data_IF_899822512121
#
_entry.id   IF_899822512121
#
_cell.length_a   1.000
_cell.length_b   1.000
_cell.length_c   1.000
_cell.angle_alpha   90.00
_cell.angle_beta   90.00
_cell.angle_gamma   90.00
#
_symmetry.space_group_name_H-M   'P 1'
#
loop_
_entity.id
_entity.type
_entity.pdbx_description
1 polymer ?
#
# COMPACT_ATOMS: atom_id res chain seq x y z
N UNK A 1 26.50 -33.56 -14.50
CA UNK A 1 26.39 -33.66 -13.60
C UNK A 1 24.68 -33.16 -13.18
N UNK A 2 24.02 -33.78 -12.57
CA UNK A 2 22.56 -33.67 -11.58
C UNK A 2 22.83 -32.22 -11.27
N UNK A 3 21.70 -30.98 -12.08
CA UNK A 3 21.34 -29.80 -11.79
C UNK A 3 21.77 -29.45 -9.67
N UNK A 4 22.27 -28.90 -9.12
CA UNK A 4 22.19 -29.15 -8.11
C UNK A 4 20.80 -28.35 -7.50
N UNK A 5 20.17 -29.28 -6.41
CA UNK A 5 19.23 -28.79 -5.91
C UNK A 5 18.82 -27.35 -5.57
N UNK A 6 18.48 -26.25 -5.57
CA UNK A 6 18.56 -24.98 -4.86
C UNK A 6 18.26 -24.93 -3.67
N UNK A 7 18.74 -24.41 -2.90
CA UNK A 7 18.46 -23.94 -1.04
C UNK A 7 17.12 -23.72 -0.92
N UNK A 8 16.40 -23.45 -0.02
CA UNK A 8 15.19 -22.29 0.37
C UNK A 8 15.24 -21.32 0.37
N UNK A 9 16.88 -20.94 0.82
CA UNK A 9 16.91 -19.56 0.67
C UNK A 9 17.21 -19.16 -0.60
N UNK A 10 17.69 -19.38 -1.47
CA UNK A 10 18.11 -19.50 -3.14
C UNK A 10 16.69 -19.42 -4.01
N UNK A 11 16.17 -20.28 -3.03
CA UNK A 11 14.42 -20.16 -4.05
C UNK A 11 13.33 -18.74 -3.58
N UNK A 12 13.49 -18.64 -2.18
CA UNK A 12 13.25 -17.21 -1.72
C UNK A 12 14.20 -15.99 -2.31
N UNK A 13 15.20 -15.96 -2.61
CA UNK A 13 16.35 -14.41 -3.48
C UNK A 13 15.67 -14.51 -4.47
N UNK A 14 15.59 -15.92 -5.13
CA UNK A 14 14.62 -15.64 -6.65
C UNK A 14 13.24 -15.02 -6.77
N UNK A 15 12.68 -15.40 -5.62
CA UNK A 15 11.60 -15.20 -5.87
C UNK A 15 10.80 -13.73 -5.87
N UNK A 16 11.87 -13.01 -4.36
CA UNK A 16 12.19 -11.59 -4.41
C UNK A 16 12.38 -11.14 -5.72
N UNK A 17 13.61 -11.98 -6.62
CA UNK A 17 14.00 -11.02 -7.77
C UNK A 17 12.82 -11.23 -8.85
N UNK A 18 12.19 -12.25 -8.99
CA UNK A 18 11.25 -11.75 -9.99
C UNK A 18 9.84 -11.29 -9.78
N UNK A 19 9.49 -11.14 -8.41
CA UNK A 19 8.66 -9.99 -7.71
C UNK A 19 9.20 -8.53 -8.15
N UNK A 20 10.26 -8.37 -7.72
CA UNK A 20 10.75 -6.73 -7.83
C UNK A 20 11.13 -6.54 -9.42
N UNK A 21 11.79 -7.26 -10.49
CA UNK A 21 11.76 -6.91 -11.59
C UNK A 21 10.30 -6.82 -12.67
N UNK A 22 9.40 -8.05 -12.13
CA UNK A 22 7.81 -7.51 -12.61
C UNK A 22 7.23 -6.45 -12.24
N UNK A 23 7.37 -6.00 -11.03
CA UNK A 23 6.97 -5.18 -10.42
C UNK A 23 7.11 -3.46 -11.05
N UNK A 24 8.48 -3.49 -11.48
CA UNK A 24 9.45 -2.31 -11.98
C UNK A 24 8.91 -2.51 -13.88
N UNK A 25 8.55 -3.49 -14.38
CA UNK A 25 7.74 -3.74 -15.83
C UNK A 25 6.75 -3.93 -15.83
N UNK A 26 5.94 -3.77 -14.83
CA UNK A 26 4.01 -3.92 -14.92
C UNK A 26 3.86 -2.14 -14.90
N UNK A 27 4.76 -1.86 -13.41
CA UNK A 27 4.33 0.15 -13.75
C UNK A 27 4.99 0.72 -14.72
N UNK A 28 6.00 0.23 -15.46
CA UNK A 28 6.81 1.00 -16.31
C UNK A 28 5.93 0.80 -18.29
N UNK A 29 4.90 -0.15 -18.17
CA UNK A 29 4.65 -0.53 -19.48
C UNK A 29 2.95 -1.38 -19.08
N UNK A 30 2.85 -1.45 -17.72
CA UNK A 30 1.64 -1.96 -17.98
C UNK A 30 1.61 -3.65 -17.55
N UNK A 31 0.31 -4.01 -16.83
CA UNK A 31 0.59 -5.06 -16.40
C UNK A 31 -0.11 -6.28 -18.13
N UNK A 32 -0.35 -5.97 -18.81
CA UNK A 32 -1.45 -6.77 -19.72
C UNK A 32 0.27 -6.17 -21.05
N UNK A 33 1.21 -5.79 -21.11
CA UNK A 33 2.01 -5.22 -21.92
C UNK A 33 2.87 -6.18 -21.54
N UNK A 34 3.35 -6.83 -20.40
CA UNK A 34 4.60 -7.83 -20.09
C UNK A 34 4.08 -8.99 -20.13
N UNK A 35 5.49 -9.85 -20.51
CA UNK A 35 5.07 -11.51 -20.61
C UNK A 35 6.07 -12.01 -19.67
N UNK A 36 5.76 -13.20 -19.00
CA UNK A 36 6.70 -14.00 -18.15
C UNK A 36 7.91 -14.37 -18.63
N UNK A 37 7.87 -14.23 -20.45
CA UNK A 37 9.54 -14.49 -20.59
C UNK A 37 10.49 -13.23 -20.83
N UNK A 38 9.50 -12.00 -20.79
CA UNK A 38 10.12 -11.03 -20.48
C UNK A 38 10.69 -10.46 -19.15
N UNK A 39 9.94 -11.29 -17.95
CA UNK A 39 10.39 -10.53 -16.36
C UNK A 39 11.52 -11.84 -16.65
N UNK A 40 11.79 -12.94 -17.16
CA UNK A 40 12.52 -14.02 -16.95
C UNK A 40 14.07 -13.47 -17.53
N UNK A 41 13.98 -12.84 -19.06
CA UNK A 41 15.11 -12.36 -19.57
C UNK A 41 15.79 -10.90 -18.60
N UNK A 42 15.04 -10.27 -18.20
CA UNK A 42 15.11 -8.76 -17.55
C UNK A 42 15.86 -9.47 -16.03
N UNK A 43 16.20 -10.72 -15.32
CA UNK A 43 16.84 -11.46 -14.79
C UNK A 43 17.67 -12.03 -14.75
N UNK A 44 17.87 -12.56 -16.10
CA UNK A 44 18.99 -13.32 -16.20
C UNK A 44 18.68 -14.74 -16.29
N UNK A 45 17.31 -15.35 -16.06
CA UNK A 45 16.77 -16.47 -15.91
C UNK A 45 15.72 -17.05 -17.55
N UNK A 46 15.84 -18.28 -17.23
CA UNK A 46 14.33 -18.96 -17.89
C UNK A 46 13.61 -19.31 -17.88
N UNK A 47 12.67 -18.78 -18.53
CA UNK A 47 11.19 -18.36 -18.58
C UNK A 47 10.41 -19.66 -17.65
N UNK A 48 10.94 -21.12 -18.03
CA UNK A 48 10.85 -22.42 -17.09
C UNK A 48 10.99 -22.11 -15.38
N UNK A 49 12.56 -20.98 -15.02
CA UNK A 49 12.52 -20.83 -13.96
C UNK A 49 11.44 -20.13 -13.01
N UNK A 50 10.59 -18.93 -13.79
CA UNK A 50 10.02 -17.83 -13.33
C UNK A 50 8.50 -19.35 -12.90
N UNK A 51 7.85 -20.48 -13.89
CA UNK A 51 6.81 -21.03 -13.50
C UNK A 51 7.15 -22.19 -12.51
N UNK A 52 8.46 -22.56 -12.37
CA UNK A 52 8.62 -23.05 -10.82
C UNK A 52 8.20 -22.02 -9.50
N UNK A 53 8.11 -20.80 -9.58
CA UNK A 53 7.24 -19.40 -8.42
C UNK A 53 5.90 -19.17 -8.90
N UNK A 54 5.65 -19.01 -9.92
CA UNK A 54 4.47 -18.58 -10.27
C UNK A 54 3.49 -19.20 -11.78
N UNK A 55 2.63 -19.79 -11.04
CA UNK A 55 1.87 -20.80 -12.11
C UNK A 55 1.48 -19.61 -13.41
N UNK A 56 1.12 -18.81 -13.55
CA UNK A 56 1.06 -17.38 -14.22
C UNK A 56 0.99 -15.84 -13.79
N UNK A 57 0.63 -15.39 -14.69
CA UNK A 57 0.93 -14.03 -14.71
C UNK A 57 0.19 -13.10 -13.92
N UNK A 58 -1.00 -13.49 -13.57
CA UNK A 58 -2.23 -13.09 -12.19
C UNK A 58 -1.63 -13.60 -11.15
N UNK A 59 -0.89 -14.96 -10.68
CA UNK A 59 -0.55 -15.66 -9.64
C UNK A 59 0.46 -14.56 -9.28
N UNK A 60 1.72 -14.31 -10.20
CA UNK A 60 2.47 -13.24 -10.01
C UNK A 60 2.48 -12.06 -9.37
N UNK A 61 1.12 -11.57 -10.27
CA UNK A 61 0.28 -9.65 -9.68
C UNK A 61 -0.40 -9.76 -8.43
N UNK A 62 -0.78 -11.27 -7.95
CA UNK A 62 -1.57 -11.24 -6.68
C UNK A 62 -0.48 -11.19 -5.32
N UNK A 63 0.88 -12.24 -6.22
CA UNK A 63 2.03 -11.99 -5.27
C UNK A 63 2.92 -11.12 -4.63
N UNK A 64 2.95 -9.80 -6.06
CA UNK A 64 3.23 -8.61 -5.53
C UNK A 64 2.69 -7.61 -5.03
N UNK A 65 1.37 -7.89 -5.15
CA UNK A 65 -0.13 -6.80 -4.59
C UNK A 65 0.08 -7.32 -2.64
N UNK A 66 -0.18 -8.77 -2.73
CA UNK A 66 0.57 -9.10 -0.94
C UNK A 66 1.45 -8.67 -0.61
N UNK A 67 2.94 -8.96 -1.44
CA UNK A 67 3.87 -7.58 -0.69
C UNK A 67 4.35 -6.78 -0.53
N UNK A 68 3.01 -6.09 -1.22
CA UNK A 68 3.87 -4.44 -1.29
C UNK A 68 2.30 -3.83 -0.16
N UNK A 69 1.01 -4.61 0.21
CA UNK A 69 0.57 -4.57 1.07
C UNK A 69 0.94 -4.67 2.71
N UNK A 70 1.52 -6.39 2.57
CA UNK A 70 2.50 -6.73 3.99
C UNK A 70 3.59 -5.37 4.04
N UNK A 71 4.05 -4.86 3.13
CA UNK A 71 5.31 -3.94 3.53
C UNK A 71 4.53 -2.62 3.82
N UNK A 72 3.05 -2.17 3.10
CA UNK A 72 2.52 -1.52 4.23
C UNK A 72 2.27 -1.13 5.43
N UNK A 73 1.50 -2.36 5.75
CA UNK A 73 0.90 -2.78 7.00
C UNK A 73 2.30 -2.72 7.27
N UNK A 74 3.46 -3.47 7.51
CA UNK A 74 4.47 -3.39 8.43
C UNK A 74 5.41 -2.24 8.41
N UNK A 75 5.25 -1.29 7.85
CA UNK A 75 5.55 0.34 7.96
C UNK A 75 4.88 0.86 8.93
N UNK A 76 3.80 0.63 8.91
CA UNK A 76 2.86 1.19 10.28
C UNK A 76 2.80 0.66 11.74
N UNK A 77 3.21 -0.54 11.83
CA UNK A 77 3.66 -1.11 12.76
C UNK A 77 3.92 -0.32 14.43
N UNK A 78 4.66 0.24 14.02
CA UNK A 78 5.27 1.13 15.25
C UNK A 78 3.82 2.11 15.73
N UNK A 79 4.05 2.74 14.87
CA UNK A 79 2.93 4.10 15.06
C UNK A 79 1.59 3.67 15.71
N UNK A 80 1.29 1.98 15.37
CA UNK A 80 -0.08 1.66 16.43
C UNK A 80 0.08 1.90 18.03
N UNK A 81 1.57 1.95 18.35
CA UNK A 81 1.75 1.67 19.82
C UNK A 81 1.47 3.25 20.51
N UNK A 82 1.19 4.46 19.65
CA UNK A 82 0.71 5.66 20.12
C UNK A 82 -0.18 5.84 21.23
N UNK A 83 -0.06 6.05 22.45
CA UNK A 83 -1.16 6.02 23.26
C UNK A 83 -2.33 6.75 23.04
N UNK A 84 -2.22 8.16 22.65
CA UNK A 84 -3.31 8.77 22.55
C UNK A 84 -3.49 8.25 21.45
N UNK A 85 -4.95 8.18 20.66
CA UNK A 85 -5.69 7.72 19.73
C UNK A 85 -5.99 8.67 18.39
N UNK A 86 -5.81 9.96 18.81
CA UNK A 86 -5.87 11.06 18.10
C UNK A 86 -4.62 11.20 17.43
N UNK A 87 -3.96 11.06 18.01
CA UNK A 87 -1.70 11.79 18.18
C UNK A 87 -1.84 10.14 16.97
N UNK A 88 -2.03 9.14 16.99
CA UNK A 88 -2.32 8.07 16.80
C UNK A 88 -2.61 7.57 15.38
N UNK A 89 -4.03 8.13 15.05
CA UNK A 89 -4.51 8.30 14.02
C UNK A 89 -3.79 9.39 12.73
N UNK A 90 -3.30 10.19 13.45
CA UNK A 90 -2.72 11.49 12.73
C UNK A 90 -1.21 11.08 12.18
N UNK A 91 -0.28 10.18 13.33
CA UNK A 91 0.45 9.45 12.67
C UNK A 91 0.62 8.29 11.48
N UNK A 92 -0.59 7.63 11.30
CA UNK A 92 -0.69 6.68 11.12
C UNK A 92 -1.19 7.21 9.33
N UNK A 93 -1.94 8.59 9.10
CA UNK A 93 -1.98 9.52 7.74
C UNK A 93 -0.56 9.65 7.34
N UNK A 94 0.70 10.06 8.29
CA UNK A 94 1.14 10.58 7.89
C UNK A 94 2.25 9.18 7.73
N UNK A 95 2.50 8.15 8.01
CA UNK A 95 2.84 6.97 8.24
C UNK A 95 2.49 6.18 6.37
N UNK A 96 1.53 6.40 6.74
CA UNK A 96 0.68 5.84 5.39
C UNK A 96 1.50 7.07 3.76
N UNK A 97 1.46 8.37 4.19
CA UNK A 97 1.94 9.31 3.13
C UNK A 97 3.16 8.97 2.66
N UNK A 98 4.33 8.49 4.13
CA UNK A 98 5.79 8.59 3.61
C UNK A 98 5.97 7.15 3.05
N UNK A 99 5.35 6.05 3.23
CA UNK A 99 5.08 4.70 2.55
C UNK A 99 5.24 5.08 1.27
N UNK A 100 3.73 6.03 1.05
CA UNK A 100 3.65 5.96 -0.60
C UNK A 100 4.53 6.86 -1.06
N UNK A 101 5.04 7.79 -0.70
CA UNK A 101 6.21 8.99 -1.85
C UNK A 101 7.76 7.99 -1.39
N UNK A 102 8.30 7.48 -0.29
CA UNK A 102 9.10 6.56 -0.43
C UNK A 102 9.09 5.21 -1.26
N UNK A 103 7.67 4.26 -1.62
CA UNK A 103 7.71 3.73 -2.37
C UNK A 103 6.84 3.80 -3.87
N UNK A 104 7.17 5.13 -4.67
CA UNK A 104 5.96 5.30 -5.64
C UNK A 104 5.70 4.13 -6.59
N UNK A 105 6.60 3.33 -6.63
CA UNK A 105 6.20 2.13 -7.49
C UNK A 105 4.95 0.48 -7.08
N UNK A 106 5.33 0.51 -5.94
CA UNK A 106 4.20 -0.01 -4.89
C UNK A 106 3.61 0.11 -4.93
N UNK A 107 3.38 1.92 -4.66
CA UNK A 107 1.98 2.60 -4.32
C UNK A 107 1.02 2.75 -5.69
N UNK A 108 1.80 2.93 -7.19
CA UNK A 108 1.10 2.67 -8.37
C UNK A 108 0.46 1.35 -8.76
N UNK A 109 1.06 0.29 -8.21
CA UNK A 109 0.55 -0.87 -8.79
C UNK A 109 -0.60 -1.21 -7.53
N UNK A 110 -0.04 -1.13 -6.44
CA UNK A 110 -1.42 -1.07 -5.63
C UNK A 110 -2.45 -0.77 -6.16
N UNK A 111 -2.35 0.85 -6.48
CA UNK A 111 -3.87 1.57 -6.28
C UNK A 111 -4.64 2.43 -7.72
N UNK A 112 -3.14 1.99 -8.14
CA UNK A 112 -3.41 3.40 -9.69
C UNK A 112 -3.21 2.15 -11.21
N UNK A 113 -2.44 1.19 -10.73
CA UNK A 113 -2.50 -0.12 -11.98
C UNK A 113 -4.22 -0.27 -12.01
N UNK A 114 -4.63 -0.75 -13.01
CA UNK A 114 -6.14 -1.57 -13.42
C UNK A 114 -5.96 -3.00 -12.79
N UNK A 115 -6.90 -3.04 -11.98
CA UNK A 115 -6.80 -4.40 -10.97
C UNK A 115 -8.18 -5.16 -11.26
N UNK A 116 -7.67 -6.44 -11.22
CA UNK A 116 -8.70 -7.22 -11.17
C UNK A 116 -9.42 -7.31 -9.61
N UNK A 117 -10.02 -7.62 -9.27
CA UNK A 117 -10.80 -7.42 -7.65
C UNK A 117 -10.10 -8.56 -7.02
N UNK A 118 -9.55 -8.26 -5.85
CA UNK A 118 -8.82 -9.42 -4.99
C UNK A 118 -10.18 -9.77 -4.22
N UNK A 119 -9.77 -11.07 -4.53
CA UNK A 119 -10.66 -12.62 -3.23
C UNK A 119 -9.50 -12.37 -2.54
N UNK A 120 -10.32 -12.05 -0.89
CA UNK A 120 -9.51 -12.68 -0.01
C UNK A 120 -9.04 -13.77 0.53
N UNK A 121 -9.85 -14.38 -0.23
CA UNK A 121 -9.28 -16.03 -0.43
C UNK A 121 -8.45 -16.72 -1.36
N UNK A 122 -7.98 -16.05 -2.06
CA UNK A 122 -6.90 -15.99 -3.11
C UNK A 122 -5.65 -15.15 -2.66
N UNK A 123 -5.59 -14.10 -1.65
CA UNK A 123 -4.59 -13.82 -1.29
C UNK A 123 -3.85 -14.60 -0.14
N UNK A 124 -2.49 -14.76 0.34
CA UNK A 124 -1.22 -14.89 1.21
C UNK A 124 -2.16 -14.17 2.14
N UNK A 125 -2.73 -12.59 2.63
CA UNK A 125 -2.69 -12.29 3.49
C UNK A 125 -4.04 -12.64 3.89
N UNK A 126 -4.01 -12.15 5.24
CA UNK A 126 -5.10 -12.76 6.40
C UNK A 126 -6.07 -11.17 6.43
N UNK A 127 -7.03 -10.89 5.96
CA UNK A 127 -8.03 -10.07 6.38
C UNK A 127 -8.32 -9.71 7.80
N UNK A 128 -8.62 -8.89 8.13
CA UNK A 128 -8.49 -8.22 10.02
C UNK A 128 -7.42 -8.72 10.77
N UNK A 129 -5.84 -9.07 10.03
CA UNK A 129 -5.20 -9.19 10.93
C UNK A 129 -4.22 -8.06 10.92
N UNK A 130 -4.04 -7.13 12.05
CA UNK A 130 -3.75 -5.95 12.58
C UNK A 130 -2.01 -6.13 11.90
N UNK A 131 -1.28 -7.05 11.60
CA UNK A 131 0.05 -7.44 11.27
C UNK A 131 -0.04 -7.36 10.08
N UNK A 132 -0.78 -7.55 9.21
CA UNK A 132 -0.86 -8.19 7.64
C UNK A 132 -1.82 -6.94 6.65
N UNK A 133 -2.78 -6.55 7.90
CA UNK A 133 -3.86 -5.72 6.79
C UNK A 133 -4.03 -4.14 7.29
N UNK A 134 -3.20 -2.64 6.18
CA UNK A 134 -3.31 -2.10 6.78
C UNK A 134 -4.49 -1.00 6.41
N UNK A 135 -5.14 -1.84 6.30
CA UNK A 135 -7.01 -1.31 6.17
C UNK A 135 -7.33 -1.44 7.74
N UNK A 136 -7.49 -2.80 8.01
CA UNK A 136 -7.89 -3.14 9.53
C UNK A 136 -6.94 -2.19 10.79
N UNK A 137 -6.03 -1.93 10.06
CA UNK A 137 -4.81 -0.97 11.38
C UNK A 137 -5.72 0.52 11.08
N UNK A 138 -6.06 0.79 9.89
CA UNK A 138 -6.18 1.88 10.02
C UNK A 138 -8.32 2.11 11.00
N UNK A 139 -8.80 1.42 10.64
CA UNK A 139 -10.51 1.32 11.21
C UNK A 139 -10.38 0.89 12.56
N UNK A 140 -9.07 0.24 12.74
CA UNK A 140 -9.08 -0.15 14.44
C UNK A 140 -8.40 1.57 15.11
N UNK A 141 -7.72 1.73 14.44
CA UNK A 141 -7.41 3.41 15.33
C UNK A 141 -7.89 4.16 15.52
N UNK A 142 -9.11 4.31 14.07
CA UNK A 142 -10.91 5.23 14.16
C UNK A 142 -11.28 4.61 14.72
N UNK A 143 -11.50 3.49 15.07
CA UNK A 143 -12.48 3.12 16.20
C UNK A 143 -11.97 3.15 17.98
N UNK A 144 -10.62 3.38 17.62
CA UNK A 144 -10.30 3.56 19.03
C UNK A 144 -10.45 5.49 19.68
N UNK A 145 -10.41 6.11 18.54
CA UNK A 145 -11.26 7.87 18.44
C UNK A 145 -12.24 7.74 18.73
N UNK A 146 -13.24 7.02 18.30
CA UNK A 146 -14.87 7.02 18.17
C UNK A 146 -15.26 6.09 19.86
N UNK A 147 -14.58 5.50 20.34
CA UNK A 147 -14.85 4.63 21.41
C UNK A 147 -14.27 5.44 22.50
N UNK A 148 -13.25 6.49 22.38
CA UNK A 148 -12.69 7.67 23.40
C UNK A 148 -13.45 8.88 23.21
N UNK A 149 -14.95 9.09 22.47
CA UNK A 149 -16.01 9.97 22.37
C UNK A 149 -15.07 11.42 21.84
N UNK A 150 -14.34 11.37 21.09
CA UNK A 150 -13.27 12.21 20.35
C UNK A 150 -14.01 12.93 18.87
N UNK A 151 -14.44 11.66 18.04
CA UNK A 151 -15.31 12.55 17.30
C UNK A 151 -17.03 13.60 17.77
N UNK A 152 -17.07 13.80 16.15
CA UNK A 152 -18.26 14.72 16.88
C UNK A 152 -19.37 13.55 16.80
N UNK A 153 -20.67 14.17 17.22
CA UNK A 153 -21.45 13.80 18.24
C UNK A 153 -22.81 12.81 16.81
N UNK A 154 -22.62 13.04 15.54
CA UNK A 154 -23.18 13.03 14.59
C UNK A 154 -22.61 12.26 13.52
N UNK A 155 -21.39 12.21 13.74
CA UNK A 155 -20.25 11.18 12.83
C UNK A 155 -20.64 9.30 13.70
N UNK A 156 -21.21 8.43 13.67
CA UNK A 156 -21.55 7.09 13.89
C UNK A 156 -20.77 5.79 13.35
N UNK A 157 -20.38 6.32 12.02
CA UNK A 157 -20.22 5.15 11.13
C UNK A 157 -18.68 5.25 11.08
N UNK A 158 -18.16 4.37 11.57
CA UNK A 158 -16.18 4.17 11.93
C UNK A 158 -15.86 4.21 10.27
N UNK A 159 -16.67 3.05 9.45
CA UNK A 159 -15.98 2.37 8.03
C UNK A 159 -15.87 3.90 7.18
N UNK A 160 -17.28 4.84 7.40
CA UNK A 160 -17.31 6.05 6.57
C UNK A 160 -16.22 6.90 7.20
N UNK A 161 -15.80 6.94 8.15
CA UNK A 161 -14.69 8.27 8.72
C UNK A 161 -13.48 7.44 8.31
N UNK A 162 -12.99 6.26 8.37
CA UNK A 162 -11.82 5.42 8.20
C UNK A 162 -11.43 5.34 6.80
N UNK A 163 -12.55 5.45 5.68
CA UNK A 163 -12.64 5.69 4.33
C UNK A 163 -12.42 6.96 4.11
N UNK A 164 -13.16 7.96 4.10
CA UNK A 164 -12.77 9.73 4.55
C UNK A 164 -11.99 9.59 4.42
N UNK A 165 -10.83 9.37 5.66
CA UNK A 165 -9.36 9.88 6.17
C UNK A 165 -8.38 9.29 5.39
N UNK A 166 -8.73 7.76 4.44
CA UNK A 166 -7.84 7.41 3.73
C UNK A 166 -7.89 7.80 2.37
N UNK A 167 -9.02 8.17 1.88
CA UNK A 167 -9.33 9.03 0.62
C UNK A 167 -8.54 10.24 0.45
N UNK A 168 -8.46 11.38 1.79
CA UNK A 168 -8.31 12.37 1.63
C UNK A 168 -6.17 12.53 1.42
N UNK A 169 -5.72 11.58 2.52
CA UNK A 169 -4.55 11.30 2.42
C UNK A 169 -4.00 10.40 1.19
N UNK A 170 -4.45 10.19 0.51
CA UNK A 170 -4.63 8.87 -0.93
C UNK A 170 -4.29 10.06 -2.21
N UNK A 171 -5.79 10.93 -1.89
CA UNK A 171 -5.82 12.04 -3.02
C UNK A 171 -4.31 12.98 -3.33
N UNK A 172 -4.25 13.15 -1.95
CA UNK A 172 -3.03 13.82 -2.04
C UNK A 172 -1.19 13.32 -2.28
N UNK A 173 -1.21 12.13 -1.85
CA UNK A 173 -0.30 11.21 -2.18
C UNK A 173 -0.51 10.71 -3.64
N UNK A 174 -1.46 10.49 -4.12
CA UNK A 174 -2.28 10.12 -5.79
C UNK A 174 -1.17 11.24 -6.77
N UNK A 175 -1.92 12.50 -6.34
CA UNK A 175 -1.88 13.79 -7.69
C UNK A 175 -0.11 13.89 -7.06
N UNK A 176 0.40 13.65 -6.13
CA UNK A 176 1.92 13.94 -5.92
C UNK A 176 2.97 12.91 -6.80
N UNK A 177 2.54 11.71 -6.93
CA UNK A 177 2.83 10.70 -7.48
C UNK A 177 2.74 10.87 -9.08
N UNK A 178 1.72 11.19 -9.85
CA UNK A 178 1.17 10.48 -10.93
C UNK A 178 1.33 12.08 -11.31
N UNK A 179 1.10 13.51 -11.15
CA UNK A 179 1.15 14.81 -11.54
C UNK A 179 2.20 15.83 -11.28
N UNK A 180 3.20 15.42 -10.39
CA UNK A 180 4.28 16.35 -9.91
C UNK A 180 4.83 17.45 -10.83
N UNK A 181 5.33 16.44 -11.72
CA UNK A 181 6.17 17.42 -13.22
C UNK A 181 5.14 17.81 -14.43
N UNK A 182 4.04 17.67 -14.04
CA UNK A 182 2.83 18.17 -14.95
C UNK A 182 2.90 19.76 -14.63
N UNK A 183 3.25 20.63 -15.58
CA UNK A 183 3.64 21.79 -15.53
C UNK A 183 2.70 22.91 -15.38
N UNK A 184 1.11 22.20 -15.93
CA UNK A 184 -0.40 22.53 -16.19
C UNK A 184 -0.59 23.37 -14.80
N UNK A 185 -0.41 22.25 -13.38
CA UNK A 185 -0.25 23.02 -12.09
C UNK A 185 1.19 23.46 -11.07
N UNK A 186 0.70 24.09 -10.77
CA UNK A 186 1.80 25.27 -9.99
C UNK A 186 1.93 24.59 -8.84
N UNK A 187 2.39 23.47 -8.55
CA UNK A 187 2.60 22.25 -7.47
C UNK A 187 2.79 23.22 -5.97
N UNK A 188 2.38 23.43 -4.43
CA UNK A 188 2.65 23.82 -3.47
C UNK A 188 3.83 22.58 -3.06
N UNK A 189 4.70 22.94 -2.25
CA UNK A 189 4.89 21.60 -1.09
C UNK A 189 3.98 20.41 -0.62
N UNK A 190 4.78 19.32 -1.37
CA UNK A 190 4.02 18.32 -0.47
C UNK A 190 3.60 18.03 0.91
N UNK A 191 4.57 18.29 2.11
CA UNK A 191 4.76 18.65 2.98
C UNK A 191 3.31 19.13 3.41
N UNK A 192 3.27 20.70 3.16
CA UNK A 192 2.24 21.82 3.28
C UNK A 192 0.57 21.24 3.07
N UNK A 193 0.45 20.42 1.45
CA UNK A 193 -0.48 19.99 1.38
C UNK A 193 -1.02 18.93 1.81
N UNK A 194 -0.44 18.08 2.50
CA UNK A 194 -0.41 16.69 3.75
C UNK A 194 -0.83 17.48 4.96
N UNK A 195 -0.41 18.32 5.48
CA UNK A 195 -0.49 19.30 6.64
C UNK A 195 -1.91 19.78 6.80
N UNK A 196 -1.83 20.57 5.88
CA UNK A 196 -3.51 21.35 5.03
C UNK A 196 -4.56 20.74 5.35
N UNK A 197 -4.42 19.39 4.60
CA UNK A 197 -5.69 18.26 4.17
C UNK A 197 -5.69 17.73 5.69
N UNK A 198 -4.57 17.44 6.56
CA UNK A 198 -4.88 16.68 7.73
C UNK A 198 -5.59 17.89 9.05
N UNK A 199 -5.14 18.82 8.82
CA UNK A 199 -5.64 19.84 9.82
C UNK A 199 -7.05 20.04 9.08
N UNK A 200 -7.98 20.19 8.14
CA UNK A 200 -8.96 20.35 7.36
C UNK A 200 -10.07 19.07 7.84
N UNK A 201 -9.42 17.85 8.17
CA UNK A 201 -10.04 17.05 8.15
C UNK A 201 -10.32 16.54 9.43
N UNK A 202 -9.21 16.89 10.33
CA UNK A 202 -9.48 16.95 12.26
C UNK A 202 -9.93 17.62 12.62
N UNK A 203 -10.29 19.09 11.96
CA UNK A 203 -11.10 20.00 12.71
C UNK A 203 -12.43 19.63 11.65
N UNK A 204 -12.59 18.98 10.73
CA UNK A 204 -14.29 18.10 10.23
C UNK A 204 -14.73 17.10 11.09
N UNK A 205 -13.62 16.35 12.06
CA UNK A 205 -13.94 15.02 12.13
C UNK A 205 -14.46 15.48 13.86
N UNK A 206 -13.13 15.84 14.21
CA UNK A 206 -12.98 15.85 15.86
C UNK A 206 -13.58 17.19 16.36
N UNK A 207 -14.47 16.89 17.60
CA UNK A 207 -15.23 17.81 19.15
C UNK A 207 -14.20 19.01 18.95
N UNK A 208 -14.54 19.79 19.24
CA UNK A 208 -13.50 21.02 19.44
C UNK A 208 -13.24 20.58 20.70
N UNK A 209 -11.73 21.29 20.89
CA UNK A 209 -10.78 20.88 22.25
C UNK A 209 -11.56 22.10 23.33
N UNK A 210 -12.23 21.16 24.30
CA UNK A 210 -12.96 22.62 25.67
C UNK A 210 -11.97 23.20 26.25
#
# INVERSE_FOLDING_TARGET
MPPKLKTESEKQQLRTLIIDAARELFVSRGVEAVTMREIAKRIGYSATSIYLHFVDKEALLRAILDTDMLALATSLKEILQIADPVERMHALGQGYAQFALTHPNHYRLMFMAERVPCDPAESSLQQNNAEQDAYFQLKTVVNDVYIAGRFRDDLQDVDLIAQTIWAGTHGVCSLQINMAEDKWVNWSYISARLQLMHEAMMRGLLKDSK
#
